data_IF_087024717557
#
_entry.id   IF_087024717557
#
_cell.length_a   1.000
_cell.length_b   1.000
_cell.length_c   1.000
_cell.angle_alpha   90.00
_cell.angle_beta   90.00
_cell.angle_gamma   90.00
#
_symmetry.space_group_name_H-M   'P 1'
#
loop_
_entity.id
_entity.type
_entity.pdbx_description
1 polymer ?
#
# COMPACT_ATOMS: atom_id res chain seq x y z
N UNK A 1 39.38 -36.59 -33.07
CA UNK A 1 40.09 -36.73 -32.29
C UNK A 1 39.13 -35.25 -30.91
N UNK A 2 38.81 -35.49 -30.41
CA UNK A 2 37.88 -34.36 -29.59
C UNK A 2 38.30 -34.44 -28.52
N UNK A 3 39.47 -33.02 -28.27
CA UNK A 3 39.29 -33.10 -26.49
C UNK A 3 38.42 -32.16 -25.89
N UNK A 4 37.38 -33.11 -25.54
CA UNK A 4 36.48 -32.58 -24.93
C UNK A 4 36.63 -32.03 -23.77
N UNK A 5 36.91 -31.13 -23.65
CA UNK A 5 37.26 -30.21 -22.22
C UNK A 5 36.16 -30.66 -21.00
N UNK A 6 37.32 -31.91 -19.67
CA UNK A 6 36.26 -31.90 -18.81
C UNK A 6 36.14 -30.78 -17.84
N UNK A 7 35.32 -29.93 -18.20
CA UNK A 7 35.06 -28.90 -17.30
C UNK A 7 34.18 -29.46 -15.71
N UNK A 8 34.95 -29.79 -14.87
CA UNK A 8 33.89 -30.38 -13.56
C UNK A 8 33.42 -28.83 -13.12
N UNK A 9 32.00 -28.51 -13.18
CA UNK A 9 31.00 -27.89 -12.69
C UNK A 9 31.04 -28.39 -10.69
N UNK A 10 31.61 -29.01 -10.23
CA UNK A 10 31.81 -29.64 -8.68
C UNK A 10 32.19 -29.09 -8.15
N UNK A 11 32.04 -27.91 -7.12
CA UNK A 11 33.19 -27.76 -5.88
C UNK A 11 33.16 -28.92 -5.13
N UNK A 12 34.04 -29.00 -4.21
CA UNK A 12 34.36 -29.94 -3.29
C UNK A 12 32.94 -29.38 -1.94
N UNK A 13 32.61 -28.59 -1.88
CA UNK A 13 31.84 -28.30 -0.92
C UNK A 13 30.08 -28.57 -1.51
N UNK A 14 30.16 -28.39 -2.82
CA UNK A 14 28.44 -28.75 -3.62
C UNK A 14 28.39 -30.40 -3.63
N UNK A 15 29.58 -31.19 -3.40
CA UNK A 15 29.34 -32.86 -4.12
C UNK A 15 28.77 -33.51 -2.71
N UNK A 16 28.89 -33.07 -1.43
CA UNK A 16 28.62 -34.12 0.03
C UNK A 16 27.66 -32.97 0.72
N UNK A 17 26.79 -31.83 -0.28
CA UNK A 17 25.64 -31.16 0.64
C UNK A 17 24.82 -31.56 0.76
N UNK A 18 24.23 -32.09 -0.29
CA UNK A 18 23.14 -33.19 -0.74
C UNK A 18 23.13 -35.04 -0.49
N UNK A 19 24.22 -35.04 -0.26
CA UNK A 19 24.29 -36.83 -0.85
C UNK A 19 23.68 -37.49 0.51
N UNK A 20 23.62 -37.35 1.93
CA UNK A 20 23.27 -37.87 3.09
C UNK A 20 22.12 -36.94 3.53
N UNK A 21 21.07 -36.12 2.93
CA UNK A 21 19.81 -35.71 3.45
C UNK A 21 18.85 -37.09 3.43
N UNK A 22 18.90 -37.58 4.09
CA UNK A 22 17.74 -38.20 4.64
C UNK A 22 16.60 -37.72 5.06
N UNK A 23 15.67 -36.93 4.13
CA UNK A 23 14.64 -35.86 4.81
C UNK A 23 13.63 -37.09 4.40
N UNK A 24 12.76 -37.72 5.58
CA UNK A 24 11.79 -38.36 5.40
C UNK A 24 10.68 -37.03 5.26
N UNK A 25 10.73 -36.82 4.10
CA UNK A 25 9.01 -35.66 3.16
C UNK A 25 8.26 -36.37 3.41
N UNK A 26 7.56 -37.59 3.69
CA UNK A 26 6.51 -38.51 3.56
C UNK A 26 5.92 -38.60 5.32
N UNK A 27 6.90 -39.01 6.44
CA UNK A 27 6.57 -39.18 7.52
C UNK A 27 6.54 -37.61 8.59
N UNK A 28 7.05 -36.75 7.88
CA UNK A 28 7.12 -35.06 8.02
C UNK A 28 5.53 -34.55 7.58
N UNK A 29 4.96 -35.04 6.72
CA UNK A 29 3.75 -34.41 6.72
C UNK A 29 2.54 -33.45 7.27
N UNK A 30 2.51 -34.74 8.90
CA UNK A 30 1.35 -34.14 9.73
C UNK A 30 1.77 -33.21 10.35
N UNK A 31 3.19 -33.07 10.56
CA UNK A 31 3.75 -31.89 11.46
C UNK A 31 3.78 -30.82 10.48
N UNK A 32 4.21 -30.71 9.12
CA UNK A 32 4.33 -29.57 8.35
C UNK A 32 3.18 -29.08 8.30
N UNK A 33 1.52 -30.04 7.88
CA UNK A 33 0.16 -29.55 8.01
C UNK A 33 -0.04 -28.60 9.04
N UNK A 34 0.35 -29.27 10.83
CA UNK A 34 -0.06 -28.51 12.20
C UNK A 34 1.10 -27.63 12.10
N UNK A 35 1.74 -27.36 11.74
CA UNK A 35 2.62 -26.02 12.07
C UNK A 35 2.35 -24.88 10.62
N UNK A 36 1.79 -25.07 9.14
CA UNK A 36 1.52 -24.66 8.52
C UNK A 36 -0.48 -23.83 9.16
N UNK A 37 -1.15 -24.93 9.53
CA UNK A 37 -2.42 -24.38 10.17
C UNK A 37 -2.29 -23.67 11.40
N UNK A 38 -1.37 -23.59 12.01
CA UNK A 38 -1.04 -23.15 12.61
C UNK A 38 -0.62 -21.55 12.64
N UNK A 39 0.14 -21.13 11.45
CA UNK A 39 0.39 -19.57 11.17
C UNK A 39 -0.69 -19.51 10.03
N UNK A 40 -1.26 -20.58 9.48
CA UNK A 40 -2.55 -19.73 9.03
C UNK A 40 -3.56 -19.38 10.40
N UNK A 41 -3.85 -19.59 10.85
CA UNK A 41 -4.82 -19.18 12.39
C UNK A 41 -4.10 -18.04 12.85
N UNK A 42 -2.88 -17.97 13.18
CA UNK A 42 -2.46 -16.84 13.40
C UNK A 42 -2.86 -15.47 12.71
N UNK A 43 -2.45 -16.03 11.47
CA UNK A 43 -2.44 -15.08 9.96
C UNK A 43 -4.09 -14.24 10.62
N UNK A 44 -4.72 -15.29 10.47
CA UNK A 44 -6.30 -15.08 10.48
C UNK A 44 -6.58 -14.07 11.69
N UNK A 45 -6.09 -14.46 12.97
CA UNK A 45 -6.77 -13.84 14.13
C UNK A 45 -6.02 -12.37 14.14
N UNK A 46 -4.57 -12.30 13.55
CA UNK A 46 -3.98 -10.97 13.56
C UNK A 46 -5.17 -10.31 12.98
N UNK A 47 -5.31 -10.45 11.05
CA UNK A 47 -6.05 -9.70 10.63
C UNK A 47 -7.57 -9.01 11.40
N UNK A 48 -8.22 -10.36 11.81
CA UNK A 48 -9.64 -10.35 13.16
C UNK A 48 -9.15 -8.66 13.79
N UNK A 49 -8.14 -8.79 14.40
CA UNK A 49 -7.59 -7.85 15.65
C UNK A 49 -7.40 -7.10 15.13
N UNK A 50 -6.16 -6.27 13.97
CA UNK A 50 -5.82 -5.67 13.71
C UNK A 50 -6.61 -4.98 12.38
N UNK A 51 -7.25 -5.95 12.04
CA UNK A 51 -7.68 -4.84 10.77
C UNK A 51 -7.09 -4.85 9.44
N UNK A 52 -7.69 -4.24 8.53
CA UNK A 52 -6.83 -3.70 7.51
C UNK A 52 -6.49 -2.27 7.26
N UNK A 53 -5.95 -1.83 6.89
CA UNK A 53 -5.35 -0.40 6.87
C UNK A 53 -6.18 -0.36 5.16
N UNK A 54 -7.06 0.21 5.34
CA UNK A 54 -7.24 0.34 3.91
C UNK A 54 -7.67 1.45 2.92
N UNK A 55 -6.97 1.63 1.68
CA UNK A 55 -6.64 2.79 0.69
C UNK A 55 -7.50 3.34 1.08
N UNK A 56 -8.17 5.11 0.39
CA UNK A 56 -9.33 5.34 0.09
C UNK A 56 -9.98 4.89 -1.11
N UNK A 57 -9.58 4.32 -1.98
CA UNK A 57 -10.17 3.71 -2.98
C UNK A 57 -11.74 2.72 -1.99
N UNK A 58 -11.25 2.37 -0.94
CA UNK A 58 -12.17 1.45 -0.40
C UNK A 58 -12.80 1.91 0.55
N UNK A 59 -12.39 3.03 1.19
CA UNK A 59 -13.18 3.69 2.31
C UNK A 59 -13.89 4.83 1.83
N UNK A 60 -13.12 5.23 0.84
CA UNK A 60 -13.79 6.95 0.05
C UNK A 60 -12.60 7.84 1.02
N UNK A 61 -12.49 8.85 0.11
CA UNK A 61 -11.67 9.89 0.91
C UNK A 61 -11.35 10.64 -0.42
N UNK A 62 -9.85 11.82 -0.20
CA UNK A 62 -9.30 12.58 -0.96
C UNK A 62 -7.92 12.75 -0.80
N UNK A 63 -7.41 12.34 -1.87
CA UNK A 63 -5.80 12.56 -2.28
C UNK A 63 -4.89 13.53 -2.41
N UNK A 64 -4.19 14.24 -1.93
CA UNK A 64 -3.49 15.12 -2.09
C UNK A 64 -2.11 14.92 -2.36
N UNK A 65 -1.23 15.15 -4.07
CA UNK A 65 -0.21 14.87 -3.94
C UNK A 65 0.76 16.38 -3.89
N UNK A 66 1.37 16.74 -2.98
CA UNK A 66 2.16 17.65 -2.23
C UNK A 66 3.52 17.37 -2.60
N UNK A 67 4.34 18.57 -3.46
CA UNK A 67 5.86 18.17 -4.00
C UNK A 67 6.52 19.58 -3.09
N UNK A 68 7.56 19.22 -2.13
CA UNK A 68 8.19 19.94 -1.41
C UNK A 68 9.79 20.06 -2.19
N UNK A 69 10.01 21.61 -1.81
CA UNK A 69 11.12 21.60 -2.75
C UNK A 69 12.76 21.03 -1.85
N UNK A 70 12.79 20.29 -1.12
CA UNK A 70 13.44 19.67 -0.74
C UNK A 70 12.80 18.22 0.19
N UNK A 71 13.88 16.91 0.40
CA UNK A 71 12.88 15.84 0.76
C UNK A 71 12.61 15.73 2.08
N UNK A 72 11.56 15.41 2.49
CA UNK A 72 10.85 15.29 3.52
C UNK A 72 10.24 14.33 3.77
N UNK A 73 10.76 13.87 5.23
CA UNK A 73 9.88 12.09 5.85
C UNK A 73 8.65 12.74 5.56
N UNK A 74 7.84 11.93 5.69
CA UNK A 74 6.10 11.51 5.95
C UNK A 74 5.47 11.94 7.16
N UNK A 75 6.36 11.18 7.81
CA UNK A 75 5.86 11.02 9.09
C UNK A 75 5.93 12.47 10.10
N UNK A 76 7.02 13.52 9.61
CA UNK A 76 6.61 14.64 10.21
C UNK A 76 5.27 15.79 9.56
N UNK A 77 5.17 14.91 8.38
CA UNK A 77 3.95 15.76 7.66
C UNK A 77 3.05 15.21 8.16
N UNK A 78 2.74 14.01 8.23
CA UNK A 78 1.62 13.15 9.16
C UNK A 78 1.14 14.06 10.65
N UNK A 79 1.97 13.95 11.28
CA UNK A 79 2.09 14.70 12.44
C UNK A 79 1.21 15.68 12.74
N UNK A 80 1.72 16.90 12.07
CA UNK A 80 1.52 18.16 11.67
C UNK A 80 -0.41 18.21 11.06
N UNK A 81 -0.27 17.57 10.17
CA UNK A 81 -1.50 17.33 9.43
C UNK A 81 -2.71 16.63 10.19
N UNK A 82 -2.47 15.53 10.87
CA UNK A 82 -3.01 14.67 12.43
C UNK A 82 -3.55 15.95 13.37
N UNK A 83 -2.90 16.44 13.54
CA UNK A 83 -3.26 17.87 14.67
C UNK A 83 -4.69 18.96 13.93
N UNK A 84 -4.65 18.70 13.28
CA UNK A 84 -4.97 19.82 12.24
C UNK A 84 -6.65 19.48 11.97
N UNK A 85 -6.28 18.25 11.37
CA UNK A 85 -7.65 17.03 10.94
C UNK A 85 -8.07 16.88 12.14
N UNK A 86 -7.78 16.29 13.31
CA UNK A 86 -8.88 15.70 14.88
C UNK A 86 -8.96 14.61 14.39
N UNK A 87 -9.88 14.08 14.24
CA UNK A 87 -10.24 12.77 14.42
C UNK A 87 -10.65 11.79 12.94
N UNK A 88 -10.42 12.91 11.91
CA UNK A 88 -9.78 12.26 10.76
C UNK A 88 -8.83 11.31 10.11
N UNK A 89 -9.15 10.06 9.69
CA UNK A 89 -8.03 9.59 9.66
C UNK A 89 -7.07 10.20 8.25
N UNK A 90 -5.51 10.00 8.84
CA UNK A 90 -5.04 10.99 8.05
C UNK A 90 -3.86 10.04 7.24
N UNK A 91 -3.42 9.52 6.17
CA UNK A 91 -2.19 8.98 6.22
C UNK A 91 -1.23 9.52 4.95
N UNK A 92 0.17 9.60 5.02
CA UNK A 92 1.23 10.27 4.56
C UNK A 92 2.05 9.28 4.16
N UNK A 93 2.30 9.28 2.84
CA UNK A 93 3.20 8.46 1.98
C UNK A 93 4.43 9.42 0.99
N UNK A 94 5.06 8.94 0.64
CA UNK A 94 6.14 9.78 0.37
C UNK A 94 6.20 9.02 -1.30
N UNK A 95 6.31 9.69 -2.23
CA UNK A 95 6.32 9.25 -3.87
C UNK A 95 7.36 9.59 -4.40
N UNK A 96 8.27 8.43 -4.90
CA UNK A 96 9.32 8.18 -5.43
C UNK A 96 10.64 7.81 -4.47
N UNK A 97 11.46 8.14 -5.14
CA UNK A 97 12.54 7.94 -4.54
C UNK A 97 14.10 9.09 -3.95
N UNK A 98 13.23 10.32 -4.73
CA UNK A 98 14.02 11.63 -4.00
C UNK A 98 13.12 12.21 -2.50
N UNK A 99 11.83 11.38 -2.22
CA UNK A 99 11.20 11.70 -1.14
C UNK A 99 10.83 12.94 -0.79
N UNK A 100 10.68 14.02 -2.19
CA UNK A 100 10.05 15.66 -2.50
C UNK A 100 8.50 15.10 -2.79
N UNK A 101 8.14 14.57 -3.00
CA UNK A 101 6.72 14.25 -3.21
C UNK A 101 5.83 13.60 -2.39
N UNK A 102 5.02 13.50 -1.31
CA UNK A 102 3.89 12.84 -0.77
C UNK A 102 2.62 13.25 -1.07
N UNK A 103 2.26 11.82 -0.74
CA UNK A 103 0.93 11.44 -0.85
C UNK A 103 -0.16 11.61 0.28
N UNK A 104 -1.01 12.74 0.37
CA UNK A 104 -1.58 12.38 1.64
C UNK A 104 -3.15 12.01 1.60
N UNK A 105 -3.72 11.45 2.33
CA UNK A 105 -4.62 10.33 2.65
C UNK A 105 -6.10 10.96 3.16
N UNK A 106 -7.17 11.87 3.38
CA UNK A 106 -7.92 12.00 4.10
C UNK A 106 -9.10 11.36 3.97
N UNK A 107 -9.91 11.26 5.16
CA UNK A 107 -11.26 10.92 4.73
C UNK A 107 -12.26 12.02 5.75
N UNK A 108 -11.60 13.19 5.79
CA UNK A 108 -12.13 14.20 6.66
C UNK A 108 -13.47 14.90 5.61
N UNK A 109 -14.36 15.16 6.44
CA UNK A 109 -15.90 15.52 5.53
C UNK A 109 -15.99 14.90 4.75
N UNK A 110 -16.08 13.33 4.24
CA UNK A 110 -16.24 12.43 3.36
C UNK A 110 -17.58 12.66 2.76
N UNK A 111 -18.66 12.89 3.73
CA UNK A 111 -20.11 12.66 3.08
C UNK A 111 -20.55 14.03 2.96
N UNK A 112 -19.53 14.98 2.25
CA UNK A 112 -19.55 16.48 2.03
C UNK A 112 -19.01 16.61 0.69
N UNK A 113 -20.53 16.95 -0.09
CA UNK A 113 -19.88 17.08 -1.39
C UNK A 113 -19.94 18.80 -2.15
N UNK A 114 -19.01 19.39 -1.96
CA UNK A 114 -19.06 21.05 -2.31
C UNK A 114 -17.61 21.40 -2.52
N UNK A 115 -17.25 22.35 -3.60
CA UNK A 115 -16.09 22.45 -3.90
C UNK A 115 -15.78 23.61 -3.04
N UNK A 116 -16.83 24.09 -1.78
CA UNK A 116 -15.97 24.59 -0.31
C UNK A 116 -15.45 23.91 0.68
N UNK A 117 -15.50 22.49 0.82
CA UNK A 117 -15.10 21.56 1.54
C UNK A 117 -13.92 21.41 0.88
N UNK A 118 -13.66 21.13 -0.51
CA UNK A 118 -12.43 20.77 -0.86
C UNK A 118 -11.48 22.15 -0.74
N UNK A 119 -11.72 23.08 -0.82
CA UNK A 119 -11.28 24.65 -0.52
C UNK A 119 -10.75 24.98 1.03
N UNK A 120 -11.59 23.67 2.06
CA UNK A 120 -11.37 23.80 3.37
C UNK A 120 -10.18 23.29 3.85
N UNK A 121 -10.07 22.36 2.75
CA UNK A 121 -8.79 21.20 3.36
C UNK A 121 -7.75 21.47 2.35
N UNK A 122 -7.42 22.10 1.47
CA UNK A 122 -6.87 22.84 1.32
C UNK A 122 -5.57 23.35 1.54
N UNK A 123 -6.61 24.80 2.28
CA UNK A 123 -6.45 25.65 3.15
C UNK A 123 -5.85 25.09 4.54
N UNK A 124 -6.23 24.36 4.80
CA UNK A 124 -6.37 23.24 5.85
C UNK A 124 -4.73 23.02 6.18
N UNK A 125 -4.73 22.06 4.83
CA UNK A 125 -3.35 21.17 4.28
C UNK A 125 -2.28 21.94 4.45
N UNK A 126 -2.44 23.19 3.91
CA UNK A 126 -1.74 24.62 3.54
C UNK A 126 -0.55 24.82 4.91
N UNK A 127 -1.89 25.55 5.79
CA UNK A 127 -1.61 25.82 7.27
C UNK A 127 -0.61 24.75 7.87
N UNK A 128 -1.27 23.71 7.88
CA UNK A 128 -0.06 22.62 8.56
C UNK A 128 1.25 22.08 7.79
N UNK A 129 1.15 22.29 6.39
CA UNK A 129 2.18 22.21 5.79
C UNK A 129 3.31 23.25 5.85
N UNK A 130 2.90 24.13 6.42
CA UNK A 130 3.53 25.77 6.37
C UNK A 130 4.54 25.92 7.13
N UNK A 131 5.04 25.16 7.98
CA UNK A 131 6.32 25.01 8.51
C UNK A 131 7.21 23.94 7.60
N UNK A 132 6.76 23.78 6.97
CA UNK A 132 7.94 22.55 6.28
C UNK A 132 8.32 22.91 4.98
N UNK A 133 7.68 24.12 4.22
CA UNK A 133 7.93 25.21 3.05
C UNK A 133 9.10 26.11 3.39
N UNK A 134 9.99 26.02 2.52
CA UNK A 134 11.15 26.58 2.35
C UNK A 134 11.10 27.99 2.33
N UNK A 135 10.22 28.16 1.23
CA UNK A 135 9.73 30.10 0.87
C UNK A 135 8.40 30.44 1.42
N UNK A 136 8.17 31.39 1.56
CA UNK A 136 6.88 32.29 1.69
C UNK A 136 5.96 32.05 0.77
N UNK A 137 5.20 30.75 0.33
CA UNK A 137 4.82 30.91 -0.60
C UNK A 137 3.38 31.29 -0.15
N UNK A 138 2.35 31.59 -1.20
CA UNK A 138 0.56 32.13 -0.87
C UNK A 138 -0.13 31.15 -1.16
N UNK A 139 -1.08 30.66 -0.37
CA UNK A 139 -2.38 29.39 0.10
C UNK A 139 -2.64 29.29 -2.10
N UNK A 140 -2.59 30.52 -2.64
CA UNK A 140 -3.12 30.73 -4.12
C UNK A 140 -2.08 29.73 -4.77
N UNK A 141 -0.25 30.09 -4.68
CA UNK A 141 0.83 29.53 -5.28
C UNK A 141 0.75 27.66 -4.76
N UNK A 142 0.32 27.70 -3.77
CA UNK A 142 0.22 26.35 -3.16
C UNK A 142 -1.08 25.13 -4.05
N UNK A 143 -1.57 25.97 -4.38
CA UNK A 143 -3.26 25.50 -4.38
C UNK A 143 -2.95 25.27 -6.52
N UNK A 144 -2.12 25.94 -7.02
CA UNK A 144 -1.68 26.26 -8.19
C UNK A 144 -1.31 24.82 -9.00
N UNK A 145 -2.18 23.80 -9.63
CA UNK A 145 -1.52 22.70 -9.71
C UNK A 145 -0.18 23.09 -11.18
N UNK A 146 -0.50 23.81 -11.66
CA UNK A 146 0.64 24.18 -12.89
C UNK A 146 2.13 24.45 -12.70
N UNK A 147 2.29 24.74 -11.01
CA UNK A 147 3.21 25.22 -10.37
C UNK A 147 4.02 24.05 -10.32
N UNK A 148 5.09 23.69 -10.85
CA UNK A 148 6.24 22.56 -10.42
C UNK A 148 6.89 23.14 -9.60
N UNK A 149 7.35 24.11 -9.27
CA UNK A 149 8.47 24.76 -8.24
C UNK A 149 8.58 23.96 -7.00
N UNK A 150 7.78 23.53 -6.45
CA UNK A 150 7.69 23.07 -5.33
C UNK A 150 7.21 24.03 -4.19
N UNK A 151 6.65 23.25 -3.30
CA UNK A 151 5.86 23.78 -2.12
C UNK A 151 4.46 24.36 -2.83
N UNK A 152 3.53 23.12 -3.74
CA UNK A 152 2.05 23.36 -4.36
C UNK A 152 1.68 21.51 -4.31
N UNK A 153 0.42 21.60 -4.19
CA UNK A 153 -0.14 20.56 -4.55
C UNK A 153 -0.66 20.54 -6.19
N UNK A 154 0.58 19.19 -6.74
CA UNK A 154 0.85 18.72 -8.11
C UNK A 154 -0.77 18.07 -8.60
N UNK A 155 -1.60 17.06 -7.69
CA UNK A 155 -2.66 16.82 -7.84
C UNK A 155 -3.40 16.35 -6.45
N UNK A 156 -4.96 16.50 -7.15
CA UNK A 156 -5.78 16.26 -5.85
C UNK A 156 -6.86 15.05 -7.24
N UNK A 157 -7.24 13.95 -5.66
CA UNK A 157 -8.38 13.44 -6.16
C UNK A 157 -9.78 12.84 -5.03
N UNK A 158 -10.24 12.38 -5.56
CA UNK A 158 -11.35 12.38 -4.69
C UNK A 158 -12.44 11.25 -5.24
N UNK A 159 -12.50 10.31 -4.46
CA UNK A 159 -13.34 8.98 -4.11
C UNK A 159 -14.40 9.52 -3.41
N UNK A 160 -15.78 9.30 -3.96
CA UNK A 160 -17.14 8.96 -3.21
C UNK A 160 -17.58 8.10 -2.42
N UNK A 161 -17.76 8.38 -1.37
CA UNK A 161 -17.88 6.62 -0.83
C UNK A 161 -18.88 5.76 -0.99
N UNK A 162 -20.01 5.94 -2.17
CA UNK A 162 -20.75 4.90 -2.92
C UNK A 162 -19.73 4.20 -3.74
N UNK A 163 -19.15 5.00 -4.28
CA UNK A 163 -18.01 4.40 -5.44
C UNK A 163 -16.74 3.58 -4.98
N UNK A 164 -16.49 3.93 -3.88
CA UNK A 164 -15.63 2.63 -2.69
C UNK A 164 -15.92 1.86 -2.28
N UNK A 165 -17.86 2.16 -1.82
CA UNK A 165 -18.27 0.50 -1.72
C UNK A 165 -18.36 -0.19 -2.98
N UNK A 166 -19.27 0.28 -3.71
CA UNK A 166 -19.28 -0.85 -4.97
C UNK A 166 -18.09 -1.45 -5.86
N UNK A 167 -16.77 -0.68 -5.28
CA UNK A 167 -15.25 -1.19 -5.44
C UNK A 167 -14.50 -2.54 -4.17
N UNK A 168 -14.91 -1.98 -3.43
CA UNK A 168 -14.71 -3.27 -2.55
C UNK A 168 -15.87 -4.12 -2.10
N UNK A 169 -16.76 -3.76 -2.58
CA UNK A 169 -18.13 -5.00 -3.05
C UNK A 169 -17.66 -5.75 -4.18
N UNK A 170 -17.45 -5.33 -5.19
CA UNK A 170 -17.07 -6.06 -6.83
C UNK A 170 -15.82 -6.60 -6.28
N UNK A 171 -14.64 -6.34 -5.74
CA UNK A 171 -13.64 -6.72 -5.30
C UNK A 171 -13.92 -8.47 -4.72
N UNK A 172 -14.89 -8.27 -3.69
CA UNK A 172 -14.94 -9.55 -2.78
C UNK A 172 -15.91 -10.61 -3.73
N UNK A 173 -16.65 -10.23 -4.49
CA UNK A 173 -17.79 -11.08 -5.16
C UNK A 173 -16.20 -11.57 -6.22
N UNK A 174 -15.46 -10.89 -6.85
CA UNK A 174 -14.83 -11.15 -7.92
C UNK A 174 -13.78 -12.09 -7.49
N UNK A 175 -12.91 -12.04 -6.17
CA UNK A 175 -12.34 -12.67 -5.75
C UNK A 175 -12.96 -14.45 -5.20
N UNK A 176 -13.90 -14.40 -4.50
CA UNK A 176 -15.14 -15.42 -4.63
C UNK A 176 -15.70 -16.48 -5.92
N UNK A 177 -16.15 -15.72 -6.69
CA UNK A 177 -15.99 -16.12 -8.34
C UNK A 177 -15.10 -17.08 -8.76
N UNK A 178 -13.64 -16.39 -8.63
CA UNK A 178 -12.94 -16.96 -9.40
C UNK A 178 -12.15 -18.16 -8.37
N UNK A 179 -12.43 -17.74 -7.18
CA UNK A 179 -11.97 -19.29 -6.33
C UNK A 179 -13.32 -20.28 -6.75
N UNK A 180 -14.27 -20.39 -7.06
CA UNK A 180 -15.08 -20.91 -7.13
C UNK A 180 -15.09 -21.41 -8.85
N UNK A 181 -14.92 -20.78 -9.76
CA UNK A 181 -14.21 -21.63 -11.00
C UNK A 181 -12.97 -22.12 -10.87
N UNK A 182 -11.90 -22.06 -10.03
CA UNK A 182 -10.90 -22.28 -10.16
C UNK A 182 -11.18 -24.16 -9.43
N UNK A 183 -12.14 -23.60 -8.54
CA UNK A 183 -12.19 -25.47 -7.84
C UNK A 183 -13.39 -26.11 -8.55
N UNK A 184 -13.95 -25.60 -9.43
CA UNK A 184 -14.51 -26.64 -10.38
C UNK A 184 -13.94 -26.76 -11.38
N UNK A 185 -12.77 -26.41 -12.08
CA UNK A 185 -12.08 -26.95 -12.78
C UNK A 185 -11.18 -27.73 -12.42
N UNK A 186 -10.40 -27.51 -11.16
CA UNK A 186 -9.24 -28.42 -10.37
C UNK A 186 -10.66 -29.59 -10.45
N UNK A 187 -11.86 -29.43 -9.88
CA UNK A 187 -12.86 -31.26 -9.36
C UNK A 187 -13.27 -31.91 -11.23
N UNK A 188 -13.09 -31.12 -12.26
CA UNK A 188 -13.65 -31.43 -13.34
C UNK A 188 -12.61 -32.31 -14.41
N UNK A 189 -11.12 -31.46 -13.68
CA UNK A 189 -9.84 -31.95 -14.58
C UNK A 189 -8.98 -33.16 -13.65
N UNK A 190 -8.93 -33.06 -12.68
CA UNK A 190 -8.72 -34.32 -11.74
C UNK A 190 -9.52 -35.48 -11.57
N UNK A 191 -10.75 -35.20 -11.85
CA UNK A 191 -11.63 -36.70 -11.63
C UNK A 191 -11.09 -37.78 -12.59
#
# INVERSE_FOLDING_TARGET
KDKLLNLKFQSKFSKNLFVNTHFDFMGTNKKAFIITSAVILICIASFVIRGLSQSIDFTGGRNYKVQFEQPIEPEAVRELIANDFGEATVSVIAIGTDKRTVRVSTNYRINENGNTVDSEIEERLYNAVKPLLTQNISLQTFIDRDNHTGGSIISSQKVGPSIADDIKTGAIYSVVLALIAIGLYILLRFR
#
